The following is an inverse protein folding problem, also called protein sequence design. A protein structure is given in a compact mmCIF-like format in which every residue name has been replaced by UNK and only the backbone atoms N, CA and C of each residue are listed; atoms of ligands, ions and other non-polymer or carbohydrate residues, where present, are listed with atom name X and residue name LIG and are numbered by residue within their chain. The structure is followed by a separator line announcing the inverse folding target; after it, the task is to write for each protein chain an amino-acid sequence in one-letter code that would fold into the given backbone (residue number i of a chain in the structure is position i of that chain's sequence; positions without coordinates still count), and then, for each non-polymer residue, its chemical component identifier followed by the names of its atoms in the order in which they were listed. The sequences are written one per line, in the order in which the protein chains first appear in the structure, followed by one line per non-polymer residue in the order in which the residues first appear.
data_IF_387396612556
#
_entry.id   IF_387396612556
#
_cell.length_a   1.000
_cell.length_b   1.000
_cell.length_c   1.000
_cell.angle_alpha   90.00
_cell.angle_beta   90.00
_cell.angle_gamma   90.00
#
_symmetry.space_group_name_H-M   'P 1'
#
loop_
_entity.id
_entity.type
_entity.pdbx_description
1 polymer ?
#
# COMPACT_ATOMS: atom_id res chain seq x y z
N UNK A 1 -10.78 -21.67 19.55
CA UNK A 1 -9.43 -21.72 19.07
C UNK A 1 -8.65 -21.34 18.11
N UNK A 2 -7.50 -20.89 18.20
CA UNK A 2 -6.47 -19.87 16.97
C UNK A 2 -7.44 -20.43 15.61
N UNK A 3 -7.45 -22.16 15.25
CA UNK A 3 -7.92 -22.41 14.04
C UNK A 3 -9.67 -21.99 13.56
N UNK A 4 -10.54 -22.15 14.56
CA UNK A 4 -11.28 -21.77 14.51
C UNK A 4 -11.83 -20.16 14.59
N UNK A 5 -10.92 -19.53 14.49
CA UNK A 5 -10.45 -17.88 14.36
C UNK A 5 -10.39 -17.66 12.78
N UNK A 6 -9.27 -18.25 12.13
CA UNK A 6 -8.53 -18.73 10.96
C UNK A 6 -9.57 -19.36 10.11
N UNK A 7 -10.78 -20.18 10.16
CA UNK A 7 -11.60 -20.26 9.69
C UNK A 7 -12.64 -19.42 8.95
N UNK A 8 -12.94 -18.78 10.47
CA UNK A 8 -13.88 -17.30 10.42
C UNK A 8 -13.54 -16.32 9.53
N UNK A 9 -11.96 -16.09 9.82
CA UNK A 9 -11.54 -14.61 8.40
C UNK A 9 -11.47 -15.26 7.35
N UNK A 10 -10.95 -16.52 6.97
CA UNK A 10 -11.43 -16.82 5.13
C UNK A 10 -12.66 -16.35 4.91
N UNK A 11 -13.50 -17.05 5.61
CA UNK A 11 -15.28 -16.91 5.13
C UNK A 11 -14.99 -16.02 5.29
N UNK A 12 -15.73 -15.26 6.39
CA UNK A 12 -16.06 -13.69 6.10
C UNK A 12 -15.22 -12.57 6.02
N UNK A 13 -13.86 -12.67 5.16
CA UNK A 13 -12.74 -11.45 5.06
C UNK A 13 -12.43 -12.23 3.72
N UNK A 14 -11.13 -13.02 3.46
CA UNK A 14 -10.76 -13.36 2.67
C UNK A 14 -11.66 -13.87 1.15
N UNK A 15 -12.52 -14.89 1.68
CA UNK A 15 -13.52 -15.20 0.46
C UNK A 15 -14.58 -14.33 0.09
N UNK A 16 -14.68 -13.09 0.95
CA UNK A 16 -16.10 -12.52 0.78
C UNK A 16 -15.42 -10.82 -0.15
N UNK A 17 -15.75 -11.03 -1.09
CA UNK A 17 -15.50 -9.93 -1.90
C UNK A 17 -16.24 -8.55 -1.68
N UNK A 18 -17.13 -8.77 -0.31
CA UNK A 18 -17.65 -7.08 0.11
C UNK A 18 -16.93 -6.72 1.40
N UNK A 19 -15.99 -7.57 1.92
CA UNK A 19 -15.35 -7.57 3.27
C UNK A 19 -14.47 -6.11 3.38
N UNK A 20 -14.00 -6.45 1.72
CA UNK A 20 -12.73 -5.30 1.40
C UNK A 20 -12.86 -4.27 0.21
N UNK A 21 -14.52 -3.98 0.31
CA UNK A 21 -15.30 -2.79 -0.60
C UNK A 21 -14.67 -1.35 -0.68
N UNK A 22 -14.85 -0.86 0.26
CA UNK A 22 -14.11 0.33 0.80
C UNK A 22 -12.70 0.55 0.75
N UNK A 23 -11.95 -0.73 0.81
CA UNK A 23 -10.40 -0.15 0.56
C UNK A 23 -10.04 -0.40 -0.82
N UNK A 24 -10.70 -1.32 -1.67
CA UNK A 24 -10.89 -1.17 -3.14
C UNK A 24 -11.58 -0.05 -3.64
N UNK A 25 -12.04 0.54 -3.49
CA UNK A 25 -12.48 2.13 -3.93
C UNK A 25 -11.77 2.84 -3.04
N UNK A 26 -11.07 2.61 -2.18
CA UNK A 26 -10.09 3.59 -1.61
C UNK A 26 -8.98 3.70 -2.65
N UNK A 27 -8.80 2.63 -3.42
CA UNK A 27 -7.50 2.33 -4.26
C UNK A 27 -7.35 3.39 -5.47
N UNK A 28 -8.83 3.20 -5.72
CA UNK A 28 -8.82 3.57 -7.11
C UNK A 28 -9.88 5.19 -7.00
N UNK A 29 -9.50 5.23 -5.23
CA UNK A 29 -9.76 7.34 -5.14
C UNK A 29 -9.27 8.13 -5.35
N UNK A 30 -9.39 9.10 -5.23
CA UNK A 30 -8.17 10.91 -5.91
C UNK A 30 -7.04 10.57 -5.02
N UNK A 31 -7.46 10.41 -3.43
CA UNK A 31 -6.05 10.32 -2.58
C UNK A 31 -5.06 9.66 -2.76
N UNK A 32 -5.52 8.04 -3.62
CA UNK A 32 -4.32 7.63 -3.73
C UNK A 32 -4.05 7.41 -5.28
N UNK A 33 -4.76 7.91 -6.05
CA UNK A 33 -4.55 8.26 -7.24
C UNK A 33 -3.17 9.53 -7.65
N UNK A 34 -3.20 10.65 -6.78
CA UNK A 34 -2.09 11.49 -6.34
C UNK A 34 -1.54 11.02 -5.75
N UNK A 35 -0.93 9.43 -4.89
CA UNK A 35 0.60 9.31 -4.75
C UNK A 35 0.69 8.50 -5.35
N UNK A 36 0.01 7.74 -6.75
CA UNK A 36 0.28 6.94 -7.95
C UNK A 36 1.45 8.15 -9.08
N UNK A 37 0.32 9.11 -9.20
CA UNK A 37 0.91 10.09 -10.16
C UNK A 37 1.73 11.11 -9.70
N UNK A 38 2.33 11.09 -8.47
CA UNK A 38 3.61 11.86 -7.98
C UNK A 38 4.59 10.75 -8.10
N UNK A 39 4.49 9.24 -7.21
CA UNK A 39 5.20 8.00 -7.72
C UNK A 39 6.07 7.52 -9.02
N UNK A 40 5.05 8.05 -9.90
CA UNK A 40 5.22 7.79 -11.29
C UNK A 40 6.02 8.86 -12.38
N UNK A 41 5.61 9.85 -11.64
CA UNK A 41 6.92 11.25 -12.09
C UNK A 41 7.81 11.05 -11.91
N UNK A 42 8.13 10.88 -10.23
CA UNK A 42 9.44 10.93 -9.83
C UNK A 42 10.28 9.61 -10.49
N UNK A 43 9.45 8.82 -10.68
CA UNK A 43 10.26 7.38 -11.53
C UNK A 43 10.30 7.44 -13.04
N UNK A 44 10.15 8.57 -13.50
CA UNK A 44 9.72 8.91 -15.15
C UNK A 44 9.00 7.59 -16.00
N UNK A 45 7.98 6.78 -15.28
CA UNK A 45 7.03 5.54 -15.66
C UNK A 45 5.92 5.88 -16.12
N UNK A 46 5.31 5.52 -16.79
CA UNK A 46 3.98 5.46 -17.24
C UNK A 46 2.84 5.10 -16.60
N UNK A 47 1.80 5.96 -15.91
CA UNK A 47 1.08 5.88 -14.59
C UNK A 47 0.51 4.35 -14.45
N UNK A 48 0.01 4.01 -15.58
CA UNK A 48 -0.78 2.84 -15.93
C UNK A 48 -0.10 1.55 -15.55
N UNK A 49 1.08 1.89 -15.48
CA UNK A 49 2.18 0.69 -15.28
C UNK A 49 2.08 0.17 -13.60
N UNK A 50 1.85 1.07 -12.41
CA UNK A 50 1.79 1.19 -10.92
C UNK A 50 -0.20 1.42 -10.63
N UNK A 51 0.08 0.58 -9.47
CA UNK A 51 -1.25 0.43 -9.05
C UNK A 51 -1.38 0.64 -7.97
N UNK A 52 -2.40 0.70 -6.59
CA UNK A 52 -2.36 1.19 -5.10
C UNK A 52 -1.26 -0.38 -4.69
N UNK A 53 -1.39 -1.26 -4.94
CA UNK A 53 -0.55 -2.40 -4.39
C UNK A 53 0.76 -2.47 -4.56
N UNK A 54 1.19 -2.15 -5.33
CA UNK A 54 3.17 -1.74 -6.09
C UNK A 54 3.00 -0.59 -5.21
N UNK A 55 2.78 0.33 -5.28
CA UNK A 55 2.86 0.96 -3.97
C UNK A 55 2.83 1.42 -2.86
N UNK A 56 2.24 0.81 -2.20
CA UNK A 56 2.15 -0.12 -0.73
C UNK A 56 2.92 -0.94 -0.68
N UNK A 57 3.81 -1.86 -1.42
CA UNK A 57 4.48 -2.62 -1.49
C UNK A 57 5.96 -1.88 -1.42
N UNK A 58 6.50 -0.40 -2.45
CA UNK A 58 7.35 -0.09 -2.25
C UNK A 58 7.28 1.17 -0.97
N UNK A 59 6.21 1.07 -0.28
CA UNK A 59 6.28 1.30 1.11
C UNK A 59 6.70 1.11 2.45
N UNK A 60 5.78 -0.12 2.07
CA UNK A 60 6.82 -1.63 2.72
C UNK A 60 8.38 -1.99 3.04
N UNK A 61 8.94 -1.64 1.79
CA UNK A 61 10.00 -2.08 0.77
C UNK A 61 10.83 -0.84 2.01
N UNK A 62 10.15 0.14 2.00
CA UNK A 62 11.33 1.44 2.82
C UNK A 62 10.87 0.98 4.40
N UNK A 63 9.90 0.79 4.77
CA UNK A 63 9.78 0.22 5.99
C UNK A 63 10.11 -0.91 6.94
N UNK A 64 10.68 -1.76 6.13
CA UNK A 64 11.94 -2.81 6.41
C UNK A 64 13.04 -2.93 6.39
N UNK A 65 13.45 -2.04 5.23
CA UNK A 65 14.84 -1.45 5.26
C UNK A 65 15.42 -0.43 6.12
N UNK A 66 14.30 0.21 6.76
CA UNK A 66 14.64 0.85 7.87
C UNK A 66 14.96 0.05 9.19
N UNK A 67 13.92 -0.95 9.46
CA UNK A 67 13.48 -1.69 10.98
C UNK A 67 14.81 -2.36 10.70
N UNK A 68 14.87 -3.26 9.67
CA UNK A 68 16.11 -4.56 9.34
C UNK A 68 17.89 -4.04 9.67
N UNK A 69 17.57 -3.06 8.85
CA UNK A 69 19.06 -2.13 8.25
C UNK A 69 19.51 -0.82 9.15
N UNK A 70 18.25 0.08 9.56
CA UNK A 70 18.53 0.97 9.91
C UNK A 70 18.71 2.27 9.17
N UNK A 71 18.13 2.02 7.74
CA UNK A 71 18.50 3.01 6.75
C UNK A 71 17.43 4.23 6.24
N UNK A 72 17.25 5.32 7.01
CA UNK A 72 16.38 5.72 6.28
C UNK A 72 16.73 6.74 5.16
N UNK A 73 18.08 6.60 4.36
CA UNK A 73 18.50 7.05 2.97
C UNK A 73 18.23 5.97 1.61
N UNK A 74 17.66 4.97 2.19
CA UNK A 74 16.86 4.49 1.00
C UNK A 74 16.05 5.05 0.13
N UNK A 75 16.14 4.77 -1.14
CA UNK A 75 15.78 4.93 -2.44
C UNK A 75 13.93 5.12 -2.29
N UNK A 76 13.86 3.92 -1.78
CA UNK A 76 12.39 3.35 -1.63
C UNK A 76 11.66 4.39 -0.54
N UNK A 77 12.68 5.01 0.60
CA UNK A 77 11.83 5.97 1.38
C UNK A 77 12.19 7.38 1.13
N UNK A 78 12.20 7.71 -0.47
CA UNK A 78 12.42 9.00 -0.91
C UNK A 78 11.18 9.39 -1.96
N UNK A 79 10.67 8.21 -2.35
CA UNK A 79 9.79 8.38 -2.69
C UNK A 79 8.28 8.48 -2.72
N UNK A 80 8.19 8.85 -0.53
CA UNK A 80 7.28 9.12 -0.10
C UNK A 80 7.16 10.64 1.01
N UNK A 81 7.12 11.29 0.95
CA UNK A 81 6.64 12.33 2.09
C UNK A 81 5.49 11.53 3.25
N UNK A 82 5.49 12.35 4.52
CA UNK A 82 4.28 11.68 5.18
C UNK A 82 3.19 12.38 4.74
N UNK A 83 2.21 12.86 4.07
CA UNK A 83 1.38 12.75 3.58
C UNK A 83 0.88 11.66 2.28
N UNK A 84 1.81 10.96 2.09
CA UNK A 84 1.26 10.24 1.09
C UNK A 84 1.47 8.81 2.04
N UNK A 85 2.03 8.80 3.29
CA UNK A 85 2.36 7.95 4.49
C UNK A 85 1.12 7.30 5.27
N UNK A 86 0.04 8.70 5.85
CA UNK A 86 -1.02 9.03 5.62
C UNK A 86 -1.94 8.21 4.97
N UNK A 87 -2.52 8.32 3.42
CA UNK A 87 -2.77 7.58 2.50
C UNK A 87 -2.63 6.19 2.44
N UNK A 88 -1.41 5.80 2.50
CA UNK A 88 -0.80 4.31 2.68
C UNK A 88 -1.48 3.37 3.77
N UNK A 89 -1.24 4.23 4.43
CA UNK A 89 -1.74 3.46 6.33
C UNK A 89 -3.76 3.57 5.99
N UNK A 90 -4.17 3.69 5.33
CA UNK A 90 -5.51 3.22 5.24
C UNK A 90 -5.16 1.95 4.50
N UNK A 91 -4.78 1.50 3.77
CA UNK A 91 -4.36 0.34 2.74
C UNK A 91 -3.91 -0.99 3.58
#
# INVERSE_FOLDING_TARGET
SAIDDWEKFVVQVEDNDTALHEVDKFKIGPEMQKVINKVATLLSVPKDQLNADLIQVASFTCSFELAINNTMNSPWCRLFDEEDAKVLEYL
#
